data_IF_859881108124
#
_entry.id   IF_859881108124
#
_cell.length_a   1.000
_cell.length_b   1.000
_cell.length_c   1.000
_cell.angle_alpha   90.00
_cell.angle_beta   90.00
_cell.angle_gamma   90.00
#
_symmetry.space_group_name_H-M   'P 1'
#
loop_
_entity.id
_entity.type
_entity.pdbx_description
1 polymer ?
#
# COMPACT_ATOMS: atom_id res chain seq x y z
N UNK A 1 2.05 16.82 -15.78
CA UNK A 1 1.74 18.31 -15.85
C UNK A 1 0.16 17.95 -15.20
N UNK A 2 -0.12 18.71 -14.44
CA UNK A 2 -1.44 18.80 -13.62
C UNK A 2 -2.71 18.82 -14.35
N UNK A 3 -3.73 18.08 -14.51
CA UNK A 3 -4.69 18.50 -15.30
C UNK A 3 -6.09 19.03 -14.10
N UNK A 4 -5.59 20.27 -13.87
CA UNK A 4 -6.79 21.16 -13.50
C UNK A 4 -6.39 22.61 -13.43
N UNK A 5 -7.67 23.34 -13.41
CA UNK A 5 -7.27 24.19 -12.75
C UNK A 5 -7.84 24.93 -11.97
N UNK A 6 -7.69 26.37 -11.17
CA UNK A 6 -8.63 26.93 -9.86
C UNK A 6 -9.41 28.09 -10.67
N UNK A 7 -10.48 27.67 -10.11
CA UNK A 7 -11.39 28.51 -10.68
C UNK A 7 -12.45 28.97 -9.50
N UNK A 8 -12.60 30.23 -8.97
CA UNK A 8 -13.00 31.21 -7.69
C UNK A 8 -13.26 29.48 -6.55
N UNK A 9 -12.16 29.73 -6.14
CA UNK A 9 -11.75 29.02 -5.01
C UNK A 9 -11.80 27.64 -5.04
N UNK A 10 -12.09 27.00 -5.92
CA UNK A 10 -12.58 25.21 -6.05
C UNK A 10 -11.10 24.99 -7.39
N UNK A 11 -11.14 23.75 -7.14
CA UNK A 11 -10.25 22.76 -8.17
C UNK A 11 -11.24 22.11 -9.65
N UNK A 12 -11.16 22.16 -10.54
CA UNK A 12 -11.59 21.87 -11.63
C UNK A 12 -10.77 21.14 -12.43
N UNK A 13 -11.25 20.11 -12.50
CA UNK A 13 -10.65 19.33 -13.62
C UNK A 13 -10.35 19.71 -15.25
N UNK A 14 -9.49 19.89 -16.02
CA UNK A 14 -9.58 20.49 -17.11
C UNK A 14 -9.79 19.45 -18.10
N UNK A 15 -9.02 18.03 -18.21
CA UNK A 15 -8.89 16.75 -18.54
C UNK A 15 -9.10 15.56 -17.49
N UNK A 16 -10.54 15.15 -17.74
CA UNK A 16 -10.98 13.67 -17.28
C UNK A 16 -10.03 12.53 -17.24
N UNK A 17 -9.71 12.22 -16.42
CA UNK A 17 -8.82 10.78 -16.07
C UNK A 17 -8.85 9.83 -17.11
N UNK A 18 -8.25 9.01 -17.64
CA UNK A 18 -9.10 7.59 -18.55
C UNK A 18 -9.60 6.85 -17.89
N UNK A 19 -8.87 6.49 -16.07
CA UNK A 19 -9.49 5.61 -15.07
C UNK A 19 -8.81 6.42 -13.81
N UNK A 20 -9.71 6.14 -13.05
CA UNK A 20 -9.33 6.66 -11.61
C UNK A 20 -8.32 5.86 -11.36
N UNK A 21 -7.25 5.57 -10.07
CA UNK A 21 -6.60 4.68 -9.74
C UNK A 21 -7.70 4.09 -8.70
N UNK A 22 -7.48 2.79 -8.26
CA UNK A 22 -8.15 2.04 -7.24
C UNK A 22 -8.34 2.57 -6.03
N UNK A 23 -8.46 1.88 -4.96
CA UNK A 23 -8.39 2.59 -3.48
C UNK A 23 -7.45 1.35 -3.25
N UNK A 24 -6.27 1.40 -2.61
CA UNK A 24 -5.82 0.63 -2.00
C UNK A 24 -5.74 0.52 -0.43
N UNK A 25 -4.99 -0.75 -0.12
CA UNK A 25 -5.07 -0.96 1.63
C UNK A 25 -4.48 0.65 2.05
N UNK A 26 -3.14 0.77 1.82
CA UNK A 26 -2.42 1.77 2.04
C UNK A 26 -2.72 3.32 2.13
N UNK A 27 -3.71 3.48 1.09
CA UNK A 27 -4.23 4.51 1.07
C UNK A 27 -5.69 5.06 1.92
N UNK A 28 -6.27 3.82 2.48
CA UNK A 28 -7.03 3.91 3.26
C UNK A 28 -6.96 4.74 5.18
N UNK A 29 -5.67 4.86 5.25
CA UNK A 29 -5.97 6.06 6.57
C UNK A 29 -5.78 7.01 6.12
N UNK A 30 -5.19 7.73 4.44
CA UNK A 30 -5.01 8.85 3.99
C UNK A 30 -6.34 9.26 3.61
N UNK A 31 -6.84 8.74 3.25
CA UNK A 31 -8.73 9.02 3.20
C UNK A 31 -9.39 9.68 3.93
N UNK A 32 -9.30 8.93 5.09
CA UNK A 32 -10.12 9.21 6.23
C UNK A 32 -9.18 9.76 7.01
N UNK A 33 -8.47 10.94 6.83
CA UNK A 33 -7.31 11.82 7.00
C UNK A 33 -6.89 11.57 8.58
N UNK A 34 -6.47 10.07 8.69
CA UNK A 34 -5.36 9.49 9.89
C UNK A 34 -4.40 9.19 9.28
N UNK A 35 -3.22 9.75 8.39
CA UNK A 35 -2.34 9.73 7.82
C UNK A 35 -1.13 11.21 8.15
N UNK A 36 -0.25 11.19 8.83
CA UNK A 36 0.01 12.31 9.28
C UNK A 36 1.22 13.51 8.00
N UNK A 37 1.53 12.51 6.97
CA UNK A 37 2.29 12.80 6.21
C UNK A 37 1.71 13.16 4.83
N UNK A 38 0.27 12.96 4.62
CA UNK A 38 -0.75 12.95 3.33
C UNK A 38 -1.91 13.46 3.79
N UNK A 39 -2.62 14.28 3.12
CA UNK A 39 -3.94 14.76 3.47
C UNK A 39 -4.77 13.60 2.44
N UNK A 40 -6.31 13.97 3.25
CA UNK A 40 -7.13 13.11 1.84
C UNK A 40 -7.06 14.20 0.35
N UNK A 41 -7.04 15.29 0.70
CA UNK A 41 -6.75 16.12 -0.52
C UNK A 41 -5.84 15.44 -1.90
N UNK A 42 -4.70 14.84 -1.26
CA UNK A 42 -3.71 14.54 -1.81
C UNK A 42 -3.89 13.02 -2.67
N UNK A 43 -4.43 11.98 -1.33
CA UNK A 43 -4.87 11.16 -2.04
C UNK A 43 -5.51 11.22 -3.32
N UNK A 44 -6.80 12.14 -2.84
CA UNK A 44 -7.35 12.59 -4.02
C UNK A 44 -7.02 13.03 -5.36
N UNK A 45 -6.26 13.30 -5.73
CA UNK A 45 -5.61 14.07 -6.24
C UNK A 45 -5.03 12.99 -7.40
N UNK A 46 -3.80 11.85 -6.63
CA UNK A 46 -3.47 10.69 -7.16
C UNK A 46 -4.60 9.86 -7.43
N UNK A 47 -5.43 9.29 -6.54
CA UNK A 47 -6.65 9.11 -7.30
C UNK A 47 -7.17 8.89 -8.39
N UNK A 48 -7.62 10.44 -8.57
CA UNK A 48 -8.40 11.14 -9.88
C UNK A 48 -6.94 10.90 -11.15
N UNK A 49 -6.02 10.91 -10.54
CA UNK A 49 -4.58 11.24 -11.26
C UNK A 49 -4.37 12.91 -11.90
N UNK A 50 -5.00 13.74 -11.08
CA UNK A 50 -4.82 14.84 -11.35
C UNK A 50 -3.47 15.52 -11.26
N UNK A 51 -2.79 15.15 -9.92
CA UNK A 51 -1.44 15.34 -9.83
C UNK A 51 -1.07 14.08 -9.03
N UNK A 52 0.64 14.19 -9.73
CA UNK A 52 1.12 12.64 -8.93
C UNK A 52 2.29 13.46 -8.83
N UNK A 53 3.19 12.88 -7.52
CA UNK A 53 4.16 13.44 -7.48
C UNK A 53 4.73 12.04 -7.94
N UNK A 54 6.11 12.75 -8.22
CA UNK A 54 7.58 11.70 -8.80
C UNK A 54 7.72 10.94 -7.97
N UNK A 55 7.78 9.50 -8.01
CA UNK A 55 8.44 8.53 -7.05
C UNK A 55 9.78 8.37 -7.20
N UNK A 56 10.22 8.67 -5.74
CA UNK A 56 11.61 8.53 -5.61
C UNK A 56 11.36 7.87 -4.51
N UNK A 57 12.57 6.61 -4.60
CA UNK A 57 12.93 5.53 -3.68
C UNK A 57 13.85 6.14 -2.47
N UNK A 58 12.99 6.04 -1.50
CA UNK A 58 13.74 6.91 -0.10
C UNK A 58 14.58 5.57 0.63
N UNK A 59 15.27 5.88 1.17
CA UNK A 59 16.39 5.01 1.97
C UNK A 59 15.90 4.00 2.56
N UNK A 60 14.61 4.22 3.05
CA UNK A 60 13.15 3.16 4.16
C UNK A 60 12.42 2.23 2.33
N UNK A 61 12.13 2.72 1.41
CA UNK A 61 11.89 2.05 0.57
C UNK A 61 13.03 1.30 0.08
N UNK A 62 13.93 0.97 0.15
CA UNK A 62 15.15 0.57 -0.24
C UNK A 62 15.75 -1.02 0.57
N UNK A 63 15.52 -0.13 2.18
CA UNK A 63 15.58 -0.95 3.26
C UNK A 63 14.25 -2.33 3.03
N UNK A 64 13.38 -1.68 2.84
CA UNK A 64 12.28 -2.53 2.84
C UNK A 64 11.93 -3.41 2.17
N UNK A 65 12.30 -3.41 0.19
CA UNK A 65 12.60 -4.34 -0.61
C UNK A 65 13.45 -5.18 -0.08
N UNK A 66 14.75 -5.07 0.73
CA UNK A 66 16.02 -5.28 0.84
C UNK A 66 15.56 -6.70 2.11
N UNK A 67 14.82 -6.11 2.74
CA UNK A 67 14.63 -7.05 4.49
C UNK A 67 13.42 -8.01 3.95
N UNK A 68 12.85 -7.74 3.38
CA UNK A 68 11.32 -8.61 2.94
C UNK A 68 11.66 -9.84 2.35
N UNK A 69 12.54 -10.21 1.19
CA UNK A 69 12.51 -11.79 0.96
C UNK A 69 13.34 -12.58 1.87
N UNK A 70 14.28 -11.41 3.37
CA UNK A 70 14.66 -12.45 3.86
C UNK A 70 14.04 -12.91 5.15
N UNK A 71 13.31 -11.95 5.56
CA UNK A 71 11.70 -12.20 6.13
C UNK A 71 11.24 -13.42 5.99
N UNK A 72 10.94 -13.54 4.22
CA UNK A 72 10.13 -14.39 4.14
C UNK A 72 11.04 -16.54 4.28
N UNK A 73 11.99 -15.74 3.79
CA UNK A 73 13.26 -17.28 4.64
C UNK A 73 13.10 -17.44 5.91
N UNK A 74 13.00 -16.21 6.61
CA UNK A 74 12.98 -16.44 8.28
C UNK A 74 12.17 -17.18 8.80
N UNK A 75 10.90 -16.18 8.24
CA UNK A 75 9.65 -17.31 8.87
C UNK A 75 9.67 -18.61 8.10
N UNK A 76 9.95 -18.84 7.14
CA UNK A 76 9.94 -20.75 6.18
C UNK A 76 10.33 -20.95 7.63
N UNK A 77 11.71 -20.73 7.93
CA UNK A 77 12.91 -21.78 8.17
C UNK A 77 12.47 -21.84 9.84
N UNK A 78 12.23 -20.79 10.54
CA UNK A 78 12.08 -20.60 11.92
C UNK A 78 10.93 -21.11 12.58
N UNK A 79 9.73 -20.77 12.17
CA UNK A 79 8.29 -20.91 12.22
C UNK A 79 7.57 -22.00 11.60
N UNK A 80 8.16 -22.90 10.55
CA UNK A 80 7.77 -23.43 9.53
C UNK A 80 6.65 -23.03 8.69
N UNK A 81 6.09 -21.65 8.68
CA UNK A 81 4.96 -21.47 8.27
C UNK A 81 5.33 -21.60 6.29
N UNK A 82 4.21 -22.09 5.77
CA UNK A 82 3.77 -22.31 4.53
C UNK A 82 3.90 -20.60 3.90
N UNK A 83 4.04 -20.32 3.55
CA UNK A 83 4.03 -18.87 3.27
C UNK A 83 4.83 -18.58 1.27
N UNK A 84 4.31 -17.90 0.58
CA UNK A 84 4.49 -17.27 -0.72
C UNK A 84 4.40 -15.89 -0.85
N UNK A 85 5.39 -15.91 -1.62
CA UNK A 85 5.98 -13.99 -2.02
C UNK A 85 5.17 -14.14 -3.47
N UNK A 86 4.82 -12.80 -3.82
CA UNK A 86 4.33 -12.82 -4.96
C UNK A 86 5.22 -13.09 -5.97
N UNK A 87 6.17 -13.42 -6.05
CA UNK A 87 7.52 -14.38 -7.16
C UNK A 87 6.86 -15.69 -6.72
N UNK A 88 6.65 -16.54 -5.89
CA UNK A 88 6.58 -17.39 -5.92
C UNK A 88 5.04 -17.64 -6.58
N UNK A 89 3.91 -17.25 -6.52
CA UNK A 89 2.85 -17.01 -7.24
C UNK A 89 2.34 -16.50 -8.64
N UNK A 90 3.17 -15.31 -8.94
CA UNK A 90 2.77 -14.68 -10.39
C UNK A 90 4.38 -14.71 -11.08
N UNK A 91 5.78 -15.30 -10.90
CA UNK A 91 6.83 -15.23 -11.34
C UNK A 91 7.70 -13.89 -11.28
N UNK A 92 8.99 -14.12 -11.50
CA UNK A 92 9.89 -12.68 -11.19
C UNK A 92 8.96 -11.14 -11.69
N UNK A 93 9.16 -11.66 -12.71
CA UNK A 93 8.07 -10.56 -13.62
C UNK A 93 6.39 -10.03 -13.10
N UNK A 94 6.07 -10.25 -11.75
CA UNK A 94 5.10 -10.07 -11.30
C UNK A 94 4.31 -8.58 -11.35
N UNK A 95 5.20 -7.96 -10.96
CA UNK A 95 5.01 -6.33 -11.45
C UNK A 95 4.26 -5.96 -12.10
N UNK A 96 5.28 -6.32 -13.32
CA UNK A 96 4.45 -5.98 -14.81
C UNK A 96 3.33 -6.32 -15.13
N UNK A 97 3.02 -7.80 -14.82
CA UNK A 97 1.78 -8.71 -14.95
C UNK A 97 0.59 -7.62 -14.19
N UNK A 98 1.18 -7.58 -12.86
CA UNK A 98 -0.27 -7.04 -12.09
C UNK A 98 -0.19 -5.72 -11.86
N UNK A 99 0.96 -4.69 -12.41
CA UNK A 99 1.19 -3.10 -11.80
C UNK A 99 0.96 -2.89 -10.06
N UNK A 100 0.98 -3.86 -9.83
CA UNK A 100 0.79 -4.52 -7.79
C UNK A 100 -0.33 -4.26 -7.89
N UNK A 101 -1.12 -4.62 -8.59
CA UNK A 101 -2.64 -5.17 -8.11
C UNK A 101 -2.96 -6.32 -8.15
N UNK A 102 -3.24 -7.25 -7.32
CA UNK A 102 -3.96 -8.71 -7.44
C UNK A 102 -5.29 -8.94 -7.49
N UNK A 103 -5.97 -7.96 -8.01
CA UNK A 103 -7.53 -8.03 -8.00
C UNK A 103 -8.02 -7.21 -8.99
N UNK A 104 -7.12 -7.75 -10.18
CA UNK A 104 -7.38 -7.34 -11.67
C UNK A 104 -8.97 -7.29 -12.02
N UNK A 105 -9.82 -7.82 -11.71
CA UNK A 105 -11.07 -8.16 -11.74
C UNK A 105 -12.29 -6.71 -11.30
N UNK A 106 -11.68 -6.49 -10.31
CA UNK A 106 -12.26 -5.38 -9.35
C UNK A 106 -11.71 -3.69 -9.57
N UNK A 107 -12.95 -3.13 -9.76
CA UNK A 107 -12.85 -2.06 -10.33
C UNK A 107 -12.76 -0.74 -9.29
N UNK A 108 -13.05 -1.29 -7.78
CA UNK A 108 -12.97 0.00 -6.67
C UNK A 108 -11.72 -0.22 -6.17
N UNK A 109 -11.26 -1.02 -5.87
CA UNK A 109 -10.16 -1.82 -4.56
C UNK A 109 -9.21 -2.70 -5.85
N UNK A 110 -8.22 -2.34 -5.30
CA UNK A 110 -6.72 -3.05 -5.46
C UNK A 110 -5.86 -2.57 -3.96
N UNK A 111 -5.13 -3.93 -4.42
CA UNK A 111 -3.84 -4.31 -3.19
C UNK A 111 -2.77 -5.35 -3.80
N UNK A 112 -1.97 -5.62 -3.11
CA UNK A 112 -0.84 -6.51 -2.92
C UNK A 112 -0.21 -6.27 -1.25
N UNK A 113 0.01 -7.79 -1.53
CA UNK A 113 0.00 -8.66 -0.39
C UNK A 113 1.86 -8.92 0.35
N UNK A 114 2.13 -9.13 0.88
CA UNK A 114 3.72 -8.97 0.85
C UNK A 114 3.99 -10.70 0.78
N UNK A 115 3.21 -11.61 1.71
CA UNK A 115 3.22 -12.46 1.89
C UNK A 115 1.77 -13.43 1.69
N UNK A 116 1.73 -14.57 1.22
CA UNK A 116 0.41 -15.08 1.60
C UNK A 116 0.31 -16.77 2.30
N UNK A 117 -0.03 -17.20 2.94
CA UNK A 117 -0.93 -18.95 3.13
C UNK A 117 -1.85 -19.33 2.56
N UNK A 118 -2.48 -20.08 3.73
CA UNK A 118 -3.74 -20.89 2.56
C UNK A 118 -4.79 -19.61 3.39
N UNK A 119 -4.59 -19.49 4.76
CA UNK A 119 -6.11 -18.44 4.96
C UNK A 119 -5.58 -17.64 5.50
N UNK A 120 -4.52 -16.97 5.25
CA UNK A 120 -3.93 -15.59 6.11
C UNK A 120 -2.90 -14.92 5.15
N UNK A 121 -2.70 -13.35 5.53
CA UNK A 121 -1.46 -12.89 4.46
C UNK A 121 -0.35 -12.12 5.88
N UNK A 122 0.24 -11.86 5.15
CA UNK A 122 1.54 -11.43 6.24
C UNK A 122 2.03 -10.25 5.79
N UNK A 123 2.12 -9.20 6.29
CA UNK A 123 1.97 -7.53 5.89
C UNK A 123 3.63 -7.03 7.05
N UNK A 124 4.33 -7.01 6.03
CA UNK A 124 5.77 -6.73 6.71
C UNK A 124 5.97 -5.11 6.72
N UNK A 125 6.12 -4.56 7.90
CA UNK A 125 6.25 -2.74 8.00
C UNK A 125 7.88 -2.93 8.64
N UNK A 126 8.74 -1.83 8.58
CA UNK A 126 9.66 -1.59 8.80
C UNK A 126 9.51 -0.22 9.01
N UNK A 127 10.03 0.29 10.85
CA UNK A 127 9.74 1.28 11.16
C UNK A 127 11.09 1.73 12.04
N UNK A 128 11.85 2.81 11.94
CA UNK A 128 12.92 3.66 13.51
C UNK A 128 11.65 4.38 14.14
N UNK A 129 10.29 3.94 15.00
CA UNK A 129 9.66 4.67 15.57
C UNK A 129 9.14 3.41 16.46
N UNK A 130 9.70 2.59 16.79
CA UNK A 130 9.38 1.54 17.31
C UNK A 130 8.20 1.74 18.61
N UNK A 131 8.83 2.84 19.44
CA UNK A 131 7.58 3.51 19.83
C UNK A 131 5.89 3.83 20.19
N UNK A 132 5.93 3.91 18.83
CA UNK A 132 4.63 3.67 17.91
C UNK A 132 3.89 2.55 17.84
N UNK A 133 4.80 1.65 17.68
CA UNK A 133 3.95 0.48 17.97
C UNK A 133 3.74 -0.44 19.09
N UNK A 134 3.88 0.21 20.06
CA UNK A 134 3.76 0.11 22.02
C UNK A 134 2.46 0.21 21.93
N UNK A 135 1.72 -1.33 21.90
CA UNK A 135 0.33 -1.01 22.54
C UNK A 135 0.21 -1.15 23.76
N UNK A 136 -0.98 -1.42 24.57
CA UNK A 136 -1.21 -1.40 25.55
C UNK A 136 -0.80 -3.01 26.28
N UNK A 137 -0.11 -2.83 27.53
CA UNK A 137 0.44 -4.40 28.14
C UNK A 137 1.55 -4.66 26.84
N UNK A 138 2.57 -4.13 26.58
CA UNK A 138 3.77 -4.79 25.77
C UNK A 138 2.96 -5.59 24.54
N UNK A 139 1.77 -5.24 24.00
CA UNK A 139 1.61 -5.61 23.00
C UNK A 139 2.49 -5.11 21.71
N UNK A 140 2.41 -5.64 20.36
CA UNK A 140 2.30 -5.24 19.15
C UNK A 140 1.43 -4.41 18.11
N UNK A 141 1.42 -3.46 18.37
CA UNK A 141 0.16 -2.65 18.34
C UNK A 141 0.41 -1.95 16.46
N UNK A 142 0.04 -1.82 15.37
CA UNK A 142 -0.09 -1.37 14.34
C UNK A 142 -0.17 0.16 14.93
N UNK A 143 0.04 1.45 14.67
CA UNK A 143 -0.37 3.14 14.83
C UNK A 143 -1.72 3.14 13.64
N UNK A 144 -2.42 4.14 14.32
CA UNK A 144 -3.03 4.76 13.78
C UNK A 144 -3.04 4.81 12.14
N UNK A 145 -1.82 5.50 11.77
CA UNK A 145 -1.59 5.78 10.36
C UNK A 145 -1.43 4.68 9.58
N UNK A 146 -0.80 3.17 10.13
CA UNK A 146 -0.70 2.30 9.59
C UNK A 146 -2.05 1.48 9.31
N UNK A 147 -3.04 1.92 9.40
CA UNK A 147 -4.24 1.13 9.45
C UNK A 147 -4.88 1.09 7.83
N UNK A 148 -4.70 -0.25 7.03
CA UNK A 148 -5.29 -0.31 6.27
C UNK A 148 -6.60 -1.58 6.37
N UNK A 149 -7.05 -1.03 5.26
CA UNK A 149 -8.68 -2.11 4.56
C UNK A 149 -8.16 -3.10 4.10
N UNK A 150 -8.64 -4.74 4.75
CA UNK A 150 -8.66 -5.81 4.10
C UNK A 150 -9.89 -5.63 3.78
N UNK A 151 -9.29 -6.18 2.21
CA UNK A 151 -10.58 -6.93 1.12
C UNK A 151 -10.77 -7.98 1.36
N UNK A 152 -11.42 -8.58 1.58
CA UNK A 152 -12.06 -10.03 1.27
C UNK A 152 -12.85 -10.49 0.50
N UNK A 153 -12.90 -10.99 -0.42
CA UNK A 153 -13.21 -11.81 -1.44
C UNK A 153 -14.15 -13.20 -1.28
N UNK A 154 -14.96 -13.08 -1.30
CA UNK A 154 -15.85 -13.94 -0.34
C UNK A 154 -16.13 -15.22 -1.87
#
# INVERSE_FOLDING_TARGET
MANFKIVDNHVELTTLPKSNKKLTATRFATILGLNNWATPFKAWCEMTRTYEEPFEDSIYTIAGKTIEPKICEYLRSRYFMDIKSPTDVYGADYFKKTWGDFFPDENAFGGMWDFKGEDFVVEVKTTKRVEDWKGKNGKVEPPIYCYEMTVVKT
#
